data_IF_323997051496
#
_entry.id   IF_323997051496
#
_cell.length_a   1.000
_cell.length_b   1.000
_cell.length_c   1.000
_cell.angle_alpha   90.00
_cell.angle_beta   90.00
_cell.angle_gamma   90.00
#
_symmetry.space_group_name_H-M   'P 1'
#
loop_
_entity.id
_entity.type
_entity.pdbx_description
1 polymer ?
#
# COMPACT_ATOMS: atom_id res chain seq x y z
N UNK A 1 -5.40 -28.06 2.13
CA UNK A 1 -4.94 -26.85 2.34
C UNK A 1 -3.67 -25.80 2.33
N UNK A 2 -2.75 -26.24 2.41
CA UNK A 2 -1.42 -25.71 1.92
C UNK A 2 -1.25 -25.31 0.43
N UNK A 3 -1.36 -27.11 0.07
CA UNK A 3 -1.43 -26.77 -1.67
C UNK A 3 -2.47 -26.87 -2.55
N UNK A 4 -3.68 -26.66 -1.94
CA UNK A 4 -4.82 -25.49 -2.30
C UNK A 4 -4.62 -24.42 -2.34
N UNK A 5 -4.14 -23.73 -1.97
CA UNK A 5 -3.89 -21.99 -1.52
C UNK A 5 -2.65 -22.06 -2.42
N UNK A 6 -1.27 -22.57 -2.33
CA UNK A 6 -0.33 -22.23 -2.96
C UNK A 6 -0.19 -21.40 -4.26
N UNK A 7 -1.18 -22.05 -5.27
CA UNK A 7 -1.53 -21.44 -6.11
C UNK A 7 -2.44 -19.72 -6.34
N UNK A 8 -3.19 -20.14 -5.69
CA UNK A 8 -3.94 -18.81 -5.60
C UNK A 8 -3.34 -17.45 -4.96
N UNK A 9 -2.29 -17.99 -4.28
CA UNK A 9 -1.64 -16.94 -3.31
C UNK A 9 -0.60 -16.77 -4.58
N UNK A 10 0.33 -17.40 -5.11
CA UNK A 10 1.33 -16.86 -6.05
C UNK A 10 0.14 -15.74 -7.33
N UNK A 11 -0.71 -16.30 -7.44
CA UNK A 11 -1.37 -15.21 -8.21
C UNK A 11 -2.04 -13.49 -8.05
N UNK A 12 -2.05 -14.01 -6.23
CA UNK A 12 -2.26 -12.96 -5.62
C UNK A 12 -1.08 -12.13 -5.62
N UNK A 13 0.24 -12.99 -5.80
CA UNK A 13 1.61 -11.76 -4.99
C UNK A 13 1.94 -11.11 -6.80
N UNK A 14 1.42 -12.14 -7.73
CA UNK A 14 1.84 -11.54 -9.24
C UNK A 14 1.16 -10.48 -8.96
N UNK A 15 -0.23 -10.34 -8.75
CA UNK A 15 -1.44 -9.11 -9.09
C UNK A 15 -0.93 -8.06 -8.08
N UNK A 16 -0.41 -7.90 -6.68
CA UNK A 16 0.39 -7.16 -5.97
C UNK A 16 1.32 -6.60 -6.76
N UNK A 17 2.12 -7.31 -7.25
CA UNK A 17 3.27 -6.69 -8.03
C UNK A 17 2.94 -5.92 -8.64
N UNK A 18 2.47 -6.05 -10.15
CA UNK A 18 1.57 -5.28 -10.95
C UNK A 18 0.84 -4.39 -10.82
N UNK A 19 0.26 -4.61 -9.76
CA UNK A 19 -0.58 -3.27 -9.22
C UNK A 19 0.13 -2.47 -8.26
N UNK A 20 1.59 -2.16 -7.88
CA UNK A 20 2.46 -1.77 -7.78
C UNK A 20 3.01 -0.76 -9.04
N UNK A 21 3.51 -1.85 -9.89
CA UNK A 21 4.24 -0.87 -10.94
C UNK A 21 3.03 -0.25 -12.01
N UNK A 22 1.61 -0.38 -11.49
CA UNK A 22 0.70 0.36 -12.32
C UNK A 22 0.70 1.89 -11.55
N UNK A 23 0.69 1.77 -10.20
CA UNK A 23 0.66 2.95 -9.07
C UNK A 23 1.81 3.91 -9.41
N UNK A 24 3.20 3.40 -9.43
CA UNK A 24 3.91 4.09 -9.64
C UNK A 24 4.53 4.61 -11.14
N UNK A 25 4.50 3.54 -12.08
CA UNK A 25 4.36 4.33 -13.56
C UNK A 25 2.97 5.50 -13.48
N UNK A 26 1.75 5.21 -12.60
CA UNK A 26 1.01 6.30 -12.91
C UNK A 26 1.29 7.63 -12.18
N UNK A 27 1.63 7.31 -11.24
CA UNK A 27 2.53 8.88 -10.68
C UNK A 27 3.69 9.35 -11.76
N UNK A 28 4.44 8.60 -12.28
CA UNK A 28 5.40 9.06 -13.12
C UNK A 28 4.69 9.88 -14.26
N UNK A 29 3.50 9.22 -14.65
CA UNK A 29 3.00 9.95 -15.95
C UNK A 29 2.26 11.42 -15.75
N UNK A 30 1.44 11.41 -14.34
CA UNK A 30 1.33 12.91 -13.99
C UNK A 30 2.57 13.50 -13.52
N UNK A 31 3.66 12.96 -13.05
CA UNK A 31 4.96 14.04 -12.93
C UNK A 31 5.39 14.61 -14.04
N UNK A 32 5.52 13.27 -15.19
CA UNK A 32 6.58 13.71 -16.60
C UNK A 32 5.64 15.10 -17.00
N UNK A 33 3.93 14.59 -17.24
CA UNK A 33 2.93 15.49 -17.53
C UNK A 33 3.44 17.02 -17.06
N UNK A 34 3.34 17.28 -15.90
CA UNK A 34 3.60 18.11 -15.26
C UNK A 34 5.23 19.25 -15.54
N UNK A 35 5.36 18.43 -15.50
CA UNK A 35 7.31 18.59 -15.99
C UNK A 35 7.16 19.25 -17.37
N UNK A 36 6.59 18.80 -18.10
CA UNK A 36 6.67 19.26 -19.56
C UNK A 36 5.36 20.50 -19.56
N UNK A 37 4.53 20.04 -19.46
CA UNK A 37 3.75 21.13 -19.47
C UNK A 37 4.32 22.79 -18.79
N UNK A 38 4.73 22.91 -17.86
CA UNK A 38 5.43 23.69 -17.01
C UNK A 38 7.12 24.27 -17.82
N UNK A 39 7.79 23.37 -18.56
CA UNK A 39 8.28 23.49 -19.96
C UNK A 39 8.18 24.15 -21.05
N UNK A 40 6.83 24.12 -21.49
CA UNK A 40 6.56 24.98 -22.60
C UNK A 40 5.41 25.71 -22.43
N UNK A 41 4.83 25.86 -21.35
CA UNK A 41 4.14 27.17 -20.88
C UNK A 41 4.89 28.55 -19.85
N UNK A 42 6.43 28.20 -19.76
CA UNK A 42 6.87 29.37 -18.65
C UNK A 42 8.32 29.03 -19.58
N UNK A 43 8.41 28.64 -20.65
CA UNK A 43 9.98 29.19 -21.88
C UNK A 43 10.86 30.36 -21.06
N UNK A 44 10.06 31.39 -21.15
CA UNK A 44 10.43 32.53 -20.69
C UNK A 44 10.74 33.01 -19.31
N UNK A 45 10.34 32.35 -18.45
CA UNK A 45 10.83 32.79 -16.87
C UNK A 45 11.27 31.77 -15.72
N UNK A 46 12.31 31.32 -16.73
CA UNK A 46 13.02 29.70 -16.30
C UNK A 46 13.28 30.32 -15.11
N UNK A 47 13.75 31.38 -14.32
CA UNK A 47 14.66 31.61 -13.11
C UNK A 47 13.34 31.53 -11.72
N UNK A 48 12.11 31.64 -11.94
CA UNK A 48 10.81 31.22 -11.26
C UNK A 48 10.18 29.98 -11.24
N UNK A 49 10.90 29.77 -12.55
CA UNK A 49 10.00 27.89 -12.50
C UNK A 49 10.77 26.67 -11.50
N UNK A 50 12.05 26.99 -11.89
CA UNK A 50 12.81 26.51 -11.33
C UNK A 50 12.97 26.18 -10.07
N UNK A 51 12.44 26.64 -8.90
CA UNK A 51 12.03 26.00 -7.37
C UNK A 51 10.85 25.30 -7.47
N UNK A 52 9.81 25.49 -8.27
CA UNK A 52 8.70 24.68 -8.69
C UNK A 52 9.27 23.29 -9.15
N UNK A 53 9.59 23.35 -10.45
CA UNK A 53 10.19 22.33 -10.83
C UNK A 53 11.28 21.31 -10.14
N UNK A 54 11.58 21.73 -9.66
CA UNK A 54 13.05 21.05 -8.44
C UNK A 54 11.78 20.55 -7.18
N UNK A 55 11.12 21.28 -6.95
CA UNK A 55 10.18 20.77 -5.72
C UNK A 55 9.37 19.54 -6.61
N UNK A 56 8.87 19.38 -7.41
CA UNK A 56 7.85 18.74 -8.28
C UNK A 56 8.66 17.22 -8.01
N UNK A 57 10.02 17.52 -8.84
CA UNK A 57 10.81 16.30 -9.23
C UNK A 57 11.32 15.75 -7.77
N UNK A 58 11.46 16.45 -6.52
CA UNK A 58 11.93 16.10 -5.18
C UNK A 58 10.29 15.06 -4.66
N UNK A 59 9.05 15.93 -4.93
CA UNK A 59 8.20 15.45 -4.43
C UNK A 59 7.98 14.27 -5.11
N UNK A 60 7.96 13.42 -6.42
CA UNK A 60 7.92 12.52 -6.96
C UNK A 60 8.70 11.85 -6.47
N UNK A 61 10.47 11.95 -6.35
CA UNK A 61 10.94 10.62 -5.59
C UNK A 61 10.54 10.10 -4.47
N UNK A 62 9.79 11.36 -3.46
CA UNK A 62 9.68 11.25 -2.14
C UNK A 62 7.98 10.08 -2.42
N UNK A 63 7.29 10.52 -3.18
CA UNK A 63 6.20 9.77 -3.25
C UNK A 63 6.52 8.67 -3.65
N UNK A 64 7.25 8.09 -4.88
CA UNK A 64 7.46 6.64 -4.93
C UNK A 64 7.96 5.74 -4.18
N UNK A 65 9.65 6.33 -3.36
CA UNK A 65 9.75 5.59 -2.42
C UNK A 65 8.95 5.46 -0.91
N UNK A 66 7.88 6.25 -0.58
CA UNK A 66 6.94 5.84 0.23
C UNK A 66 6.13 4.58 -0.06
N UNK A 67 5.50 4.83 -1.34
CA UNK A 67 4.61 3.71 -1.66
C UNK A 67 5.39 2.58 -2.64
N UNK A 68 6.52 2.63 -2.49
CA UNK A 68 7.02 1.28 -2.46
C UNK A 68 7.95 0.60 -1.15
N UNK A 69 8.20 1.62 -0.76
CA UNK A 69 7.91 1.22 0.92
C UNK A 69 7.13 0.37 1.21
N UNK A 70 5.92 0.79 1.36
CA UNK A 70 4.31 0.41 1.77
C UNK A 70 3.68 -0.76 1.16
N UNK A 71 4.22 -1.01 -0.19
CA UNK A 71 4.23 -2.02 -0.96
C UNK A 71 4.96 -3.66 -0.43
N UNK A 72 6.26 -2.94 -0.10
CA UNK A 72 7.15 -3.75 0.72
C UNK A 72 7.00 -4.00 1.67
N UNK A 73 6.15 -3.21 2.89
CA UNK A 73 5.65 -3.59 4.08
C UNK A 73 4.75 -4.44 3.50
N UNK A 74 3.76 -4.40 3.38
CA UNK A 74 2.59 -4.79 2.46
C UNK A 74 2.87 -6.51 2.54
N UNK A 75 3.60 -6.85 1.49
CA UNK A 75 4.26 -8.35 1.13
C UNK A 75 5.01 -8.98 2.22
N UNK A 76 5.67 -8.02 3.11
CA UNK A 76 6.43 -9.00 4.01
C UNK A 76 5.34 -9.05 5.27
N UNK A 77 3.95 -8.61 5.68
CA UNK A 77 3.05 -8.41 6.15
C UNK A 77 2.23 -10.25 6.07
N UNK A 78 2.04 -10.17 4.44
CA UNK A 78 1.51 -10.96 3.41
C UNK A 78 2.09 -12.69 3.57
N UNK A 79 3.61 -12.52 3.42
CA UNK A 79 4.60 -13.60 3.89
C UNK A 79 4.43 -14.14 4.89
N UNK A 80 4.24 -13.10 6.28
CA UNK A 80 4.07 -13.66 7.64
C UNK A 80 2.35 -14.68 8.10
N UNK A 81 1.56 -13.41 7.19
CA UNK A 81 0.51 -14.23 7.11
C UNK A 81 -0.08 -15.49 6.15
N UNK A 82 0.80 -15.93 5.43
CA UNK A 82 0.87 -17.37 4.75
C UNK A 82 1.71 -18.15 5.57
N UNK A 83 2.36 -17.70 6.24
CA UNK A 83 3.52 -18.35 7.43
C UNK A 83 2.46 -18.95 8.72
N UNK A 84 1.32 -17.95 9.19
CA UNK A 84 0.63 -17.85 10.41
C UNK A 84 -0.69 -18.84 10.01
N UNK A 85 -0.71 -18.64 8.68
CA UNK A 85 -2.59 -19.41 8.10
C UNK A 85 -1.96 -20.72 7.59
N UNK A 86 -0.67 -21.02 7.12
CA UNK A 86 -0.45 -21.94 5.86
C UNK A 86 0.67 -23.24 6.58
N UNK A 87 0.80 -22.75 7.52
CA UNK A 87 2.35 -23.86 8.37
C UNK A 87 1.53 -24.75 9.46
N UNK A 88 2.40 -25.80 9.78
CA UNK A 88 1.89 -26.76 10.98
C UNK A 88 2.75 -25.99 12.35
N UNK A 89 3.04 -25.10 11.93
CA UNK A 89 3.99 -24.90 13.57
C UNK A 89 3.23 -24.17 14.97
N UNK A 90 3.40 -24.08 15.58
CA UNK A 90 3.05 -24.04 17.03
C UNK A 90 2.08 -22.50 17.03
N UNK A 91 3.02 -21.49 16.74
CA UNK A 91 2.41 -20.30 16.77
C UNK A 91 1.81 -20.05 15.60
N UNK A 92 1.48 -20.78 14.57
CA UNK A 92 -0.09 -20.29 13.23
C UNK A 92 -1.19 -20.41 13.95
N UNK A 93 -1.70 -19.87 13.21
CA UNK A 93 -3.68 -20.16 13.54
C UNK A 93 -3.96 -21.50 13.79
N UNK A 94 -3.41 -22.78 13.19
CA UNK A 94 -3.89 -24.28 13.31
C UNK A 94 -3.12 -24.92 14.71
N UNK A 95 -1.91 -23.84 15.15
CA UNK A 95 -1.08 -24.93 15.82
C UNK A 95 -1.48 -23.89 17.26
N UNK A 96 -2.06 -22.50 17.25
CA UNK A 96 -2.37 -22.28 18.34
C UNK A 96 -3.59 -22.68 19.08
N UNK A 97 -4.69 -22.87 17.64
CA UNK A 97 -6.23 -23.58 18.08
C UNK A 97 -6.25 -24.81 18.38
N UNK A 98 -5.33 -25.59 18.20
CA UNK A 98 -4.72 -27.02 18.38
C UNK A 98 -3.74 -27.15 19.91
N UNK A 99 -3.45 -26.27 20.46
CA UNK A 99 -2.54 -26.40 21.45
C UNK A 99 -2.99 -27.27 22.55
N UNK A 100 -4.18 -27.03 22.94
CA UNK A 100 -5.15 -27.78 23.75
C UNK A 100 -4.87 -29.52 23.34
N UNK A 101 -5.53 -29.21 22.49
CA UNK A 101 -5.29 -30.70 22.17
C UNK A 101 -4.07 -31.76 22.03
N UNK A 102 -3.02 -31.01 21.53
CA UNK A 102 -1.85 -31.35 21.62
C UNK A 102 -0.77 -31.45 22.64
N UNK A 103 -1.13 -30.79 23.65
CA UNK A 103 -1.06 -31.09 25.52
C UNK A 103 -1.77 -32.30 25.89
N UNK A 104 -3.21 -31.95 25.78
CA UNK A 104 -3.88 -33.61 25.98
C UNK A 104 -3.50 -35.34 25.57
N UNK A 105 -3.33 -35.04 24.50
CA UNK A 105 -2.52 -35.76 23.82
C UNK A 105 -0.92 -36.27 24.11
N UNK A 106 -0.39 -35.46 24.64
CA UNK A 106 0.98 -35.68 24.53
C UNK A 106 1.05 -36.24 26.57
N UNK A 107 0.18 -35.80 27.30
CA UNK A 107 -0.27 -36.36 28.93
C UNK A 107 -0.30 -37.95 28.60
N UNK A 108 -1.45 -38.45 27.42
CA UNK A 108 -1.54 -39.77 27.39
C UNK A 108 -0.26 -40.86 27.44
N UNK A 109 -0.44 -41.97 28.01
CA UNK A 109 0.87 -42.83 28.40
C UNK A 109 0.11 -44.65 28.85
N UNK A 110 0.90 -45.21 28.43
CA UNK A 110 0.47 -46.63 28.33
C UNK A 110 -0.22 -47.48 27.24
N UNK A 111 -0.79 -48.42 27.80
CA UNK A 111 -1.47 -49.60 26.36
C UNK A 111 -2.74 -48.52 25.96
N UNK A 112 -2.43 -48.76 24.54
CA UNK A 112 -4.22 -48.30 23.71
C UNK A 112 -3.65 -46.46 23.88
N UNK A 113 -2.75 -45.72 24.31
CA UNK A 113 -2.26 -44.35 24.25
C UNK A 113 -2.25 -43.92 22.81
N UNK A 114 -1.76 -44.80 22.01
CA UNK A 114 -1.94 -44.40 20.48
C UNK A 114 -3.21 -44.14 19.90
N UNK A 115 -4.09 -45.10 20.26
CA UNK A 115 -6.02 -44.67 20.07
C UNK A 115 -6.26 -43.50 20.40
N UNK A 116 -5.56 -43.13 21.94
CA UNK A 116 -6.40 -42.15 23.00
C UNK A 116 -6.21 -41.16 21.95
N UNK A 117 -4.93 -41.12 22.24
CA UNK A 117 -4.24 -39.80 21.28
C UNK A 117 -4.73 -38.90 20.18
N UNK A 118 -5.08 -40.71 18.98
CA UNK A 118 -5.40 -40.02 17.41
C UNK A 118 -6.65 -39.58 17.80
N UNK A 119 -7.98 -40.51 18.80
CA UNK A 119 -9.19 -39.79 18.97
C UNK A 119 -9.08 -38.36 19.26
N UNK A 120 -7.92 -37.90 20.54
CA UNK A 120 -8.07 -36.34 21.21
C UNK A 120 -7.68 -35.55 19.76
N UNK A 121 -6.81 -35.63 19.00
CA UNK A 121 -6.46 -34.95 17.92
C UNK A 121 -7.73 -34.70 16.44
N UNK A 122 -8.55 -36.20 16.11
CA UNK A 122 -9.21 -36.19 15.31
C UNK A 122 -10.87 -35.22 15.69
N UNK A 123 -10.44 -35.87 17.33
CA UNK A 123 -12.12 -34.92 17.80
C UNK A 123 -11.53 -33.64 18.00
N UNK A 124 -10.58 -32.81 17.87
CA UNK A 124 -10.56 -31.47 17.82
C UNK A 124 -10.17 -30.76 16.22
N UNK A 125 -9.87 -32.47 15.32
CA UNK A 125 -10.04 -30.87 13.74
C UNK A 125 -11.64 -31.43 13.33
N UNK A 126 -12.26 -32.74 13.76
CA UNK A 126 -13.45 -32.61 13.61
C UNK A 126 -14.42 -31.62 14.35
N UNK A 127 -13.66 -31.22 15.53
CA UNK A 127 -14.72 -29.63 16.20
C UNK A 127 -15.12 -28.98 14.94
N UNK A 128 -16.86 -28.66 15.22
CA UNK A 128 -17.38 -27.82 14.30
C UNK A 128 -17.09 -26.63 14.13
N UNK A 129 -16.56 -26.04 12.99
CA UNK A 129 -16.25 -24.47 12.73
C UNK A 129 -14.91 -24.50 13.21
N UNK A 130 -13.55 -25.28 13.13
CA UNK A 130 -12.32 -25.02 13.20
C UNK A 130 -12.03 -24.36 12.04
N UNK A 131 -11.80 -24.73 10.81
CA UNK A 131 -11.63 -24.25 9.47
C UNK A 131 -12.11 -23.40 8.95
N UNK A 132 -14.01 -22.90 9.31
CA UNK A 132 -14.46 -21.87 9.08
C UNK A 132 -13.50 -20.79 10.24
N UNK A 133 -13.40 -20.90 11.20
CA UNK A 133 -13.00 -19.94 12.75
C UNK A 133 -11.11 -19.51 11.91
N UNK A 134 -10.55 -20.61 10.89
CA UNK A 134 -9.42 -20.16 10.60
C UNK A 134 -9.82 -19.59 9.49
N UNK A 135 -10.13 -19.66 8.55
CA UNK A 135 -10.39 -19.04 7.34
C UNK A 135 -10.83 -17.78 7.67
N UNK A 136 -11.85 -17.41 8.60
CA UNK A 136 -12.52 -15.92 8.88
C UNK A 136 -11.64 -15.23 9.48
N UNK A 137 -10.35 -15.85 10.47
CA UNK A 137 -8.91 -15.16 10.87
C UNK A 137 -8.35 -14.63 9.71
N UNK A 138 -7.72 -15.77 8.54
CA UNK A 138 -7.13 -15.51 7.65
C UNK A 138 -7.66 -14.25 6.83
N UNK A 139 -9.29 -14.38 6.71
CA UNK A 139 -9.31 -13.29 5.32
C UNK A 139 -9.30 -11.65 6.29
N UNK A 140 -9.80 -12.30 7.64
CA UNK A 140 -9.73 -10.44 8.25
C UNK A 140 -8.42 -10.35 8.70
N UNK A 141 -7.44 -11.12 8.66
CA UNK A 141 -6.02 -10.31 8.95
C UNK A 141 -5.65 -10.14 7.91
N UNK A 142 -5.94 -10.85 6.69
CA UNK A 142 -5.60 -10.36 4.96
C UNK A 142 -6.15 -8.43 4.75
N UNK A 143 -7.62 -8.76 4.64
CA UNK A 143 -8.04 -7.25 4.35
C UNK A 143 -7.90 -6.03 5.40
N UNK A 144 -7.37 -6.52 6.92
CA UNK A 144 -6.32 -5.71 8.12
C UNK A 144 -5.07 -5.08 7.47
N UNK A 145 -4.40 -5.68 6.27
CA UNK A 145 -3.23 -5.43 6.13
C UNK A 145 -3.01 -4.66 4.58
N UNK A 146 -4.25 -5.37 3.99
CA UNK A 146 -4.64 -4.28 2.61
C UNK A 146 -5.08 -3.41 2.73
N UNK A 147 -5.93 -2.88 3.81
CA UNK A 147 -6.95 -1.48 4.01
C UNK A 147 -5.15 -0.97 4.20
N UNK A 148 -4.40 -1.19 5.62
CA UNK A 148 -3.48 -0.46 6.09
C UNK A 148 -2.53 -0.05 4.80
N UNK A 149 -1.87 -0.79 4.25
CA UNK A 149 -1.72 -0.52 2.84
C UNK A 149 -2.09 0.66 2.08
N UNK A 150 -3.28 0.45 1.78
CA UNK A 150 -4.22 1.29 1.08
C UNK A 150 -4.41 2.82 1.92
N UNK A 151 -4.42 2.76 3.50
CA UNK A 151 -4.67 3.93 4.05
C UNK A 151 -3.26 4.74 4.07
N UNK A 152 -2.24 4.13 4.13
CA UNK A 152 -0.55 4.50 4.05
C UNK A 152 -0.37 5.50 2.81
N UNK A 153 -1.09 4.62 1.09
CA UNK A 153 -0.67 5.20 0.29
C UNK A 153 -0.95 6.39 0.18
N UNK A 154 -2.59 6.64 0.92
CA UNK A 154 -3.24 7.26 0.50
C UNK A 154 -2.69 8.71 1.64
N UNK A 155 -2.03 8.67 2.59
CA UNK A 155 -1.43 9.57 3.41
C UNK A 155 -0.39 9.99 2.67
N UNK A 156 0.28 9.39 1.97
CA UNK A 156 1.44 9.31 1.46
C UNK A 156 1.04 10.52 0.04
N UNK A 157 -0.09 10.17 -0.41
CA UNK A 157 -0.40 11.26 -1.64
C UNK A 157 -0.86 12.86 -1.35
N UNK A 158 -1.72 12.34 -0.25
CA UNK A 158 -1.98 13.59 0.46
C UNK A 158 -0.58 14.74 1.14
N UNK A 159 0.37 13.74 1.62
CA UNK A 159 1.03 14.14 2.50
C UNK A 159 2.19 15.42 1.09
N UNK A 160 2.12 14.79 0.07
CA UNK A 160 3.12 14.87 -1.21
C UNK A 160 2.13 16.42 -1.62
N UNK A 161 0.75 16.36 -1.88
CA UNK A 161 -0.29 17.36 -2.77
C UNK A 161 -0.13 18.54 -1.67
N UNK A 162 0.37 18.21 -0.76
CA UNK A 162 0.59 19.46 0.30
C UNK A 162 1.29 20.09 0.16
N UNK A 163 2.68 19.32 0.19
CA UNK A 163 3.82 19.74 0.07
C UNK A 163 3.76 20.69 -1.28
N UNK A 164 3.42 20.19 -2.45
CA UNK A 164 3.19 21.01 -3.63
C UNK A 164 2.54 22.18 -3.61
N UNK A 165 0.98 22.38 -2.47
CA UNK A 165 0.64 23.37 -2.19
C UNK A 165 1.36 24.88 -1.70
N UNK A 166 2.04 24.26 -0.40
CA UNK A 166 2.89 24.78 0.36
C UNK A 166 3.87 25.49 -0.85
N UNK A 167 4.34 24.58 -1.23
CA UNK A 167 5.70 25.25 -1.97
C UNK A 167 4.71 26.55 -3.45
N UNK A 168 3.70 26.25 -3.50
CA UNK A 168 2.88 27.24 -4.45
C UNK A 168 2.44 28.72 -3.80
N UNK A 169 2.12 28.59 -2.23
CA UNK A 169 1.52 29.34 -1.18
C UNK A 169 3.08 30.07 -1.58
N UNK A 170 4.35 29.84 -1.55
CA UNK A 170 5.68 30.19 -1.01
C UNK A 170 5.70 31.16 -2.39
N UNK A 171 5.61 30.65 -3.58
CA UNK A 171 6.07 31.52 -5.26
C UNK A 171 5.02 32.32 -5.43
N UNK A 172 3.71 32.29 -5.01
CA UNK A 172 2.43 32.99 -4.83
C UNK A 172 2.70 34.09 -4.21
N UNK A 173 3.03 34.34 -3.16
CA UNK A 173 3.65 35.29 -1.80
C UNK A 173 5.06 35.79 -2.37
N UNK A 174 5.86 35.52 -2.68
CA UNK A 174 7.13 36.22 -3.26
C UNK A 174 6.64 36.60 -4.66
N UNK A 175 6.33 36.34 -5.27
CA UNK A 175 5.75 37.19 -6.84
C UNK A 175 4.53 37.82 -6.82
N UNK A 176 4.18 38.03 -6.01
CA UNK A 176 3.51 39.32 -5.59
C UNK A 176 4.28 40.20 -4.81
N UNK A 177 5.31 40.30 -4.06
CA UNK A 177 6.32 40.77 -3.85
C UNK A 177 7.38 41.34 -4.72
N UNK A 178 7.38 40.55 -6.00
CA UNK A 178 8.11 40.88 -6.94
C UNK A 178 7.89 41.06 -8.33
N UNK A 179 6.58 40.86 -8.61
CA UNK A 179 6.04 40.85 -10.12
C UNK A 179 4.78 41.19 -9.92
N UNK A 180 3.54 41.56 -9.50
CA UNK A 180 2.29 42.54 -9.42
C UNK A 180 2.23 43.45 -9.99
N UNK A 181 3.23 44.14 -11.07
CA UNK A 181 3.18 45.13 -12.03
C UNK A 181 3.49 44.30 -13.59
N UNK A 182 3.97 43.39 -13.55
CA UNK A 182 5.03 43.31 -14.90
C UNK A 182 4.06 42.06 -15.52
N UNK A 183 3.13 40.73 -15.27
CA UNK A 183 2.78 39.58 -16.07
C UNK A 183 1.59 39.26 -15.39
N UNK A 184 0.19 39.06 -15.86
CA UNK A 184 -0.70 38.50 -15.21
C UNK A 184 -0.60 37.55 -15.73
N UNK A 185 -0.89 36.99 -16.70
CA UNK A 185 -0.68 35.95 -17.75
C UNK A 185 0.01 34.31 -17.18
N UNK A 186 1.54 34.81 -16.74
CA UNK A 186 2.71 34.09 -16.17
C UNK A 186 1.68 33.18 -14.89
N UNK A 187 0.83 34.13 -14.39
CA UNK A 187 -0.07 33.55 -12.99
C UNK A 187 -1.00 32.69 -13.51
N UNK A 188 -1.54 33.08 -14.56
CA UNK A 188 -2.61 31.87 -14.94
C UNK A 188 -2.16 30.81 -15.44
N UNK A 189 -1.47 30.83 -15.83
CA UNK A 189 -0.78 29.63 -16.66
C UNK A 189 -0.30 28.73 -15.35
N UNK A 190 0.79 28.98 -14.68
CA UNK A 190 1.41 27.79 -13.79
C UNK A 190 -0.29 27.53 -12.74
N UNK A 191 -1.25 28.39 -12.32
CA UNK A 191 -2.54 28.15 -11.75
C UNK A 191 -2.72 26.92 -12.51
N UNK A 192 -3.49 27.31 -13.84
CA UNK A 192 -3.65 25.63 -14.53
C UNK A 192 -2.84 24.84 -14.89
N UNK A 193 -1.73 25.10 -14.94
CA UNK A 193 -0.61 23.79 -14.89
C UNK A 193 -1.15 22.74 -13.52
N UNK A 194 -1.33 23.28 -12.30
CA UNK A 194 -0.97 22.56 -10.94
C UNK A 194 -2.75 22.08 -10.58
N UNK A 195 -3.58 22.75 -10.96
CA UNK A 195 -4.78 22.69 -10.99
C UNK A 195 -4.94 21.60 -11.63
N UNK A 196 -4.24 21.31 -12.96
CA UNK A 196 -4.22 19.81 -13.84
C UNK A 196 -3.96 18.82 -13.06
N UNK A 197 -2.51 19.29 -12.63
CA UNK A 197 -1.77 17.90 -11.77
C UNK A 197 -2.39 17.87 -10.67
N UNK A 198 -3.25 18.63 -10.20
CA UNK A 198 -4.09 18.19 -8.28
C UNK A 198 -5.40 17.42 -9.27
N UNK A 199 -6.08 17.64 -10.14
CA UNK A 199 -6.91 16.71 -11.15
C UNK A 199 -6.76 15.52 -11.52
N UNK A 200 -5.62 15.12 -11.76
CA UNK A 200 -4.79 14.02 -12.20
C UNK A 200 -4.27 13.54 -10.98
N UNK A 201 -3.77 13.98 -9.71
CA UNK A 201 -3.18 13.14 -8.56
C UNK A 201 -5.11 13.15 -8.08
N UNK A 202 -5.75 13.56 -7.68
CA UNK A 202 -7.15 13.22 -7.21
C UNK A 202 -7.72 11.86 -8.24
N UNK A 203 -7.83 12.14 -9.16
CA UNK A 203 -8.20 10.85 -10.72
C UNK A 203 -7.32 9.77 -9.74
N UNK A 204 -6.39 9.84 -9.53
CA UNK A 204 -5.06 8.54 -9.03
C UNK A 204 -5.64 7.62 -7.70
N UNK A 205 -6.18 8.94 -6.97
CA UNK A 205 -6.55 9.23 -5.74
C UNK A 205 -8.11 8.22 -5.78
N UNK A 206 -8.83 8.53 -6.46
CA UNK A 206 -9.75 7.73 -7.12
C UNK A 206 -10.12 5.95 -7.53
N UNK A 207 -9.07 6.11 -8.59
CA UNK A 207 -8.63 4.37 -8.66
C UNK A 207 -8.14 3.93 -7.66
N UNK A 208 -7.18 4.77 -6.61
CA UNK A 208 -6.61 3.93 -5.23
C UNK A 208 -7.80 3.28 -4.48
N UNK A 209 -8.92 4.57 -4.59
CA UNK A 209 -10.07 4.20 -3.63
C UNK A 209 -10.97 3.31 -4.01
N UNK A 210 -11.09 2.74 -5.20
CA UNK A 210 -12.05 1.47 -5.65
C UNK A 210 -11.91 0.29 -5.89
#
# INVERSE_FOLDING_TARGET
MANDISQPWEQLQLSLEQFGEDVIASIDNVFDWTDQFLGTELEDSQDTVFPLVSTLISQQLVLESEVETVLSDLQGDLRTLRTDALSGIRTSFIGKRMENAYNNARCQSGRGSDACRKAIINSAVNQNGLFADLLRKFRKDFNEHVKNAQDRIHEAVESNLGAIQDTLDIIRSDNIALESEKDPEFRERVTAALETTKQEMERLRSVLAA
#
